data_IF_375016984457
#
_entry.id   IF_375016984457
#
_cell.length_a   1.000
_cell.length_b   1.000
_cell.length_c   1.000
_cell.angle_alpha   90.00
_cell.angle_beta   90.00
_cell.angle_gamma   90.00
#
_symmetry.space_group_name_H-M   'P 1'
#
loop_
_entity.id
_entity.type
_entity.pdbx_description
1 polymer ?
#
# COMPACT_ATOMS: atom_id res chain seq x y z
N UNK A 1 -7.94 -36.98 6.08
CA UNK A 1 -8.54 -35.77 6.10
C UNK A 1 -9.75 -35.23 6.75
N UNK A 2 -9.32 -34.82 8.46
CA UNK A 2 -10.36 -34.85 9.50
C UNK A 2 -11.62 -34.06 8.79
N UNK A 3 -12.61 -35.08 9.01
CA UNK A 3 -14.34 -34.21 8.96
C UNK A 3 -14.76 -33.39 10.31
N UNK A 4 -14.32 -31.98 9.72
CA UNK A 4 -14.89 -31.10 11.24
C UNK A 4 -16.22 -30.57 11.14
N UNK A 5 -17.05 -30.58 10.78
CA UNK A 5 -18.64 -30.42 10.88
C UNK A 5 -19.94 -31.25 10.25
N UNK A 6 -21.12 -31.02 10.37
CA UNK A 6 -21.93 -31.29 9.82
C UNK A 6 -22.92 -30.32 9.41
N UNK A 7 -23.51 -29.94 7.85
CA UNK A 7 -24.30 -29.05 7.77
C UNK A 7 -25.72 -29.40 7.68
N UNK A 8 -26.54 -28.35 8.44
CA UNK A 8 -28.11 -28.90 8.61
C UNK A 8 -28.83 -27.64 7.74
N UNK A 9 -29.32 -28.43 6.81
CA UNK A 9 -30.86 -27.62 6.10
C UNK A 9 -31.96 -27.67 6.29
N UNK A 10 -31.88 -26.31 7.26
CA UNK A 10 -33.05 -25.86 8.02
C UNK A 10 -34.31 -26.06 7.92
N UNK A 11 -34.50 -25.68 6.04
CA UNK A 11 -35.82 -26.21 5.75
C UNK A 11 -36.27 -27.41 5.65
N UNK A 12 -35.27 -28.39 5.11
CA UNK A 12 -35.67 -29.75 4.68
C UNK A 12 -35.49 -30.80 5.79
N UNK A 13 -34.92 -30.12 6.97
CA UNK A 13 -34.26 -30.90 7.88
C UNK A 13 -33.27 -31.99 8.03
N UNK A 14 -32.29 -32.57 6.70
CA UNK A 14 -31.15 -32.77 6.40
C UNK A 14 -30.23 -32.41 7.00
N UNK A 15 -29.42 -33.61 6.74
CA UNK A 15 -27.90 -33.59 7.71
C UNK A 15 -27.14 -34.74 6.83
N UNK A 16 -26.06 -33.21 6.32
CA UNK A 16 -25.03 -33.27 5.20
C UNK A 16 -23.77 -33.49 6.13
N UNK A 17 -22.71 -34.99 5.53
CA UNK A 17 -21.12 -34.21 6.00
C UNK A 17 -20.57 -33.31 5.84
N UNK A 18 -19.55 -32.28 6.05
CA UNK A 18 -19.23 -31.55 5.98
C UNK A 18 -17.37 -31.68 5.60
N UNK A 19 -17.30 -31.47 3.84
CA UNK A 19 -15.98 -31.85 3.73
C UNK A 19 -15.15 -30.42 3.33
N UNK A 20 -15.37 -29.52 3.85
CA UNK A 20 -15.11 -28.36 3.99
C UNK A 20 -13.99 -28.07 4.82
N UNK A 21 -12.64 -27.82 5.06
CA UNK A 21 -11.69 -27.92 6.13
C UNK A 21 -11.99 -26.50 6.87
N UNK A 22 -12.46 -26.10 8.09
CA UNK A 22 -12.40 -25.11 8.39
C UNK A 22 -11.42 -24.31 9.42
N UNK A 23 -10.74 -23.59 8.38
CA UNK A 23 -9.78 -22.78 9.13
C UNK A 23 -9.75 -21.56 9.53
N UNK A 24 -9.17 -20.46 10.21
CA UNK A 24 -9.07 -19.06 10.46
C UNK A 24 -8.99 -18.46 9.18
N UNK A 25 -8.22 -18.73 8.46
CA UNK A 25 -7.14 -18.31 7.19
C UNK A 25 -8.74 -18.66 5.66
N UNK A 26 -10.06 -19.36 6.50
CA UNK A 26 -10.82 -19.69 5.05
C UNK A 26 -11.72 -18.15 4.59
N UNK A 27 -11.51 -18.49 3.10
CA UNK A 27 -12.30 -17.23 2.18
C UNK A 27 -11.03 -16.08 1.97
N UNK A 28 -10.22 -16.49 2.49
CA UNK A 28 -9.50 -14.97 3.26
C UNK A 28 -8.03 -15.61 1.88
N UNK A 29 -7.12 -14.41 2.00
CA UNK A 29 -5.98 -14.85 0.86
C UNK A 29 -4.64 -15.42 1.72
N UNK A 30 -5.12 -15.75 2.84
CA UNK A 30 -3.92 -16.60 3.08
C UNK A 30 -4.42 -17.84 3.36
N UNK A 31 -5.89 -18.65 3.16
CA UNK A 31 -6.00 -19.37 2.73
C UNK A 31 -5.14 -20.44 2.14
N UNK A 32 -5.18 -21.77 2.59
CA UNK A 32 -4.13 -22.80 2.25
C UNK A 32 -2.36 -22.97 2.13
N UNK A 33 -2.53 -22.03 3.22
CA UNK A 33 -0.89 -21.77 3.44
C UNK A 33 -0.33 -23.27 4.45
N UNK A 34 0.86 -23.62 4.24
CA UNK A 34 1.65 -24.67 4.94
C UNK A 34 2.39 -23.84 6.11
N UNK A 35 1.76 -23.01 6.41
CA UNK A 35 2.33 -22.14 8.23
C UNK A 35 1.61 -21.94 8.41
N UNK A 36 1.98 -22.62 10.24
CA UNK A 36 1.03 -22.57 11.25
C UNK A 36 0.51 -20.95 11.44
N UNK A 37 -1.28 -20.83 11.84
CA UNK A 37 -1.45 -19.73 11.61
C UNK A 37 -0.67 -18.51 12.92
N UNK A 38 -0.14 -18.69 14.07
CA UNK A 38 1.10 -18.57 14.87
C UNK A 38 1.99 -17.39 14.22
N UNK A 39 2.67 -18.35 12.95
CA UNK A 39 4.08 -18.09 12.30
C UNK A 39 3.36 -17.06 10.81
N UNK A 40 2.17 -16.98 10.65
CA UNK A 40 1.51 -16.59 9.47
C UNK A 40 1.31 -14.80 10.28
N UNK A 41 0.29 -14.91 11.58
CA UNK A 41 0.42 -13.75 12.75
C UNK A 41 1.99 -12.97 13.02
N UNK A 42 2.94 -13.91 12.82
CA UNK A 42 3.99 -13.47 13.41
C UNK A 42 4.45 -12.62 12.46
N UNK A 43 4.27 -13.00 11.26
CA UNK A 43 4.57 -12.36 9.58
C UNK A 43 4.07 -11.73 9.07
N UNK A 44 2.68 -11.09 9.72
CA UNK A 44 1.79 -9.89 9.51
C UNK A 44 2.56 -8.55 9.75
N UNK A 45 3.08 -9.11 11.19
CA UNK A 45 3.33 -7.47 12.18
C UNK A 45 4.39 -6.86 11.23
N UNK A 46 6.00 -7.39 11.11
CA UNK A 46 6.60 -6.63 10.79
C UNK A 46 6.05 -5.74 9.02
N UNK A 47 5.49 -6.64 8.60
CA UNK A 47 4.76 -5.80 7.06
C UNK A 47 4.28 -4.95 7.52
N UNK A 48 3.22 -4.76 8.98
CA UNK A 48 2.30 -3.72 9.02
C UNK A 48 3.25 -2.40 9.77
N UNK A 49 4.36 -2.72 10.77
CA UNK A 49 5.15 -1.95 11.15
C UNK A 49 5.91 -1.37 10.37
N UNK A 50 6.19 -1.54 9.05
CA UNK A 50 7.12 -1.16 7.88
C UNK A 50 6.11 0.29 7.30
N UNK A 51 6.48 1.65 7.14
CA UNK A 51 6.17 2.41 6.13
C UNK A 51 5.54 2.18 5.08
N UNK A 52 6.19 1.22 4.18
CA UNK A 52 6.01 0.64 2.96
C UNK A 52 6.00 -0.87 2.90
N UNK A 53 5.58 -1.64 3.84
CA UNK A 53 5.96 -3.12 4.27
C UNK A 53 7.27 -2.65 4.16
N UNK A 54 7.40 -4.29 4.43
CA UNK A 54 8.80 -4.84 4.59
C UNK A 54 9.56 -5.65 3.64
N UNK A 55 10.80 -5.34 3.01
CA UNK A 55 11.47 -5.80 1.95
C UNK A 55 11.57 -7.86 2.13
N UNK A 56 11.59 -8.65 1.33
CA UNK A 56 11.24 -10.34 1.94
C UNK A 56 12.63 -10.68 1.87
N UNK A 57 13.81 -9.76 1.72
CA UNK A 57 15.21 -10.21 2.29
C UNK A 57 15.22 -9.98 4.19
N UNK A 58 14.90 -8.78 4.26
CA UNK A 58 14.63 -8.38 5.81
C UNK A 58 13.70 -9.44 6.63
N UNK A 59 12.45 -9.39 6.42
CA UNK A 59 11.23 -10.71 6.62
C UNK A 59 11.64 -11.64 6.84
N UNK A 60 12.19 -12.40 5.48
CA UNK A 60 13.31 -13.64 5.51
C UNK A 60 14.23 -14.07 7.48
N UNK A 61 14.19 -12.87 7.64
CA UNK A 61 15.93 -12.85 8.72
C UNK A 61 14.57 -13.39 9.97
N UNK A 62 13.06 -12.89 10.07
CA UNK A 62 12.27 -12.52 11.20
C UNK A 62 11.73 -14.09 11.04
N UNK A 63 11.46 -14.75 10.30
CA UNK A 63 10.63 -15.79 10.10
C UNK A 63 11.65 -17.36 10.08
N UNK A 64 13.01 -17.22 9.48
CA UNK A 64 13.71 -17.93 9.21
C UNK A 64 13.32 -19.22 8.10
N UNK A 65 13.20 -18.04 6.98
CA UNK A 65 13.07 -19.09 5.88
C UNK A 65 13.47 -19.06 4.76
N UNK A 66 12.88 -19.00 3.33
CA UNK A 66 14.02 -18.87 1.77
C UNK A 66 13.09 -17.94 1.50
N UNK A 67 13.53 -17.05 0.95
CA UNK A 67 13.42 -15.77 0.56
C UNK A 67 12.21 -15.82 -0.37
N UNK A 68 11.82 -17.30 -1.12
CA UNK A 68 10.36 -17.49 -2.21
C UNK A 68 9.15 -17.33 -0.75
N UNK A 69 9.28 -17.69 -0.06
CA UNK A 69 8.36 -17.74 1.03
C UNK A 69 7.82 -16.64 1.43
N UNK A 70 8.50 -15.77 2.20
CA UNK A 70 8.07 -14.22 2.60
C UNK A 70 7.91 -13.08 1.26
N UNK A 71 8.40 -13.49 -0.11
CA UNK A 71 7.93 -12.61 -1.01
C UNK A 71 6.44 -12.96 -1.22
N UNK A 72 6.14 -14.47 -1.92
CA UNK A 72 4.64 -14.82 -1.98
C UNK A 72 3.62 -14.66 -1.19
N UNK A 73 4.30 -14.54 0.22
CA UNK A 73 2.99 -14.48 1.29
C UNK A 73 2.72 -12.63 1.27
N UNK A 74 4.20 -11.57 1.24
CA UNK A 74 3.78 -10.18 1.23
C UNK A 74 2.94 -9.99 0.34
N UNK A 75 3.04 -10.61 -0.73
CA UNK A 75 2.10 -10.24 -2.65
C UNK A 75 1.06 -10.88 -1.59
N UNK A 76 0.49 -11.51 -1.20
CA UNK A 76 -0.87 -11.93 -0.72
C UNK A 76 -1.34 -11.33 0.16
N UNK A 77 -0.22 -10.47 1.30
CA UNK A 77 -0.84 -9.27 2.09
C UNK A 77 -1.43 -8.25 0.81
N UNK A 78 -0.80 -7.76 0.42
CA UNK A 78 -0.81 -6.73 -0.90
C UNK A 78 -2.06 -7.01 -1.42
N UNK A 79 -2.16 -7.84 -2.13
CA UNK A 79 -3.32 -8.45 -2.58
C UNK A 79 -4.89 -8.42 -1.72
N UNK A 80 -4.84 -8.63 -0.71
CA UNK A 80 -5.47 -8.32 0.78
C UNK A 80 -5.33 -7.21 0.53
N UNK A 81 -4.98 -6.22 1.44
CA UNK A 81 -5.07 -4.65 0.97
C UNK A 81 -5.83 -3.85 -0.34
N UNK A 82 -5.48 -4.62 -1.34
CA UNK A 82 -6.09 -4.32 -2.58
C UNK A 82 -7.74 -4.51 -2.52
N UNK A 83 -7.93 -5.87 -2.14
CA UNK A 83 -9.29 -6.31 -1.85
C UNK A 83 -9.86 -5.37 -1.10
N UNK A 84 -9.46 -5.14 0.16
CA UNK A 84 -10.29 -4.13 1.24
C UNK A 84 -10.34 -2.85 0.25
N UNK A 85 -9.28 -2.46 -0.56
CA UNK A 85 -9.34 -1.21 -0.69
C UNK A 85 -10.52 -0.69 -2.28
N UNK A 86 -10.28 -1.87 -2.67
CA UNK A 86 -11.75 -1.90 -3.95
C UNK A 86 -13.00 -1.79 -3.12
N UNK A 87 -13.31 -2.34 -2.10
CA UNK A 87 -14.26 -2.91 -1.55
C UNK A 87 -15.02 -1.18 -0.62
N UNK A 88 -13.67 -0.64 0.05
CA UNK A 88 -13.81 0.30 0.07
C UNK A 88 -14.56 1.73 -0.69
N UNK A 89 -13.59 1.70 -1.84
CA UNK A 89 -14.11 2.71 -2.94
C UNK A 89 -15.50 2.59 -3.20
N UNK A 90 -16.12 1.21 -3.46
CA UNK A 90 -17.30 1.00 -4.12
C UNK A 90 -18.06 2.03 -3.34
N UNK A 91 -17.65 1.78 -2.20
CA UNK A 91 -18.72 2.68 -1.22
C UNK A 91 -18.70 3.85 -0.80
N UNK A 92 -17.54 4.86 -2.03
CA UNK A 92 -17.38 6.16 -2.06
C UNK A 92 -15.83 6.59 -1.49
N UNK A 93 -15.31 7.91 -1.78
CA UNK A 93 -13.98 8.27 -1.47
C UNK A 93 -13.85 7.94 -0.60
N UNK A 94 -12.93 7.49 0.26
CA UNK A 94 -12.56 7.35 1.40
C UNK A 94 -11.86 8.79 1.84
N UNK A 95 -11.73 9.59 1.59
CA UNK A 95 -11.63 11.13 1.96
C UNK A 95 -11.81 11.60 0.82
N UNK A 96 -12.69 13.42 1.20
CA UNK A 96 -13.16 14.34 -0.19
C UNK A 96 -12.24 15.24 0.21
N UNK A 97 -11.91 16.07 -0.65
CA UNK A 97 -11.90 17.47 -0.78
C UNK A 97 -10.04 17.37 -1.06
N UNK A 98 -9.30 18.42 -0.98
CA UNK A 98 -8.07 18.54 -1.05
C UNK A 98 -7.10 17.20 -0.11
N UNK A 99 -6.69 16.45 -0.86
CA UNK A 99 -6.13 15.66 0.62
C UNK A 99 -4.25 15.43 0.00
N UNK A 100 -3.59 16.55 0.97
CA UNK A 100 -2.43 16.16 0.91
C UNK A 100 -1.58 15.14 1.41
N UNK A 101 -1.08 14.54 0.72
CA UNK A 101 -0.28 12.87 1.37
C UNK A 101 0.96 13.48 1.21
N UNK A 102 1.24 13.34 2.77
CA UNK A 102 2.66 13.70 3.13
C UNK A 102 3.74 12.23 2.86
N UNK A 103 4.50 12.24 2.14
CA UNK A 103 5.30 11.11 2.03
C UNK A 103 4.79 10.32 0.41
N UNK A 104 4.76 10.71 -0.86
CA UNK A 104 4.74 9.78 -1.73
C UNK A 104 5.68 9.23 -2.32
N UNK A 105 6.30 8.34 -2.02
CA UNK A 105 7.60 7.79 -2.31
C UNK A 105 7.50 6.95 -3.94
N UNK A 106 8.11 7.75 -4.94
CA UNK A 106 7.94 7.71 -6.38
C UNK A 106 8.85 6.93 -7.01
N UNK A 107 8.78 5.73 -6.93
CA UNK A 107 10.14 4.84 -7.21
C UNK A 107 9.60 4.77 -8.70
N UNK A 108 9.81 5.93 -9.73
CA UNK A 108 9.72 6.10 -10.77
C UNK A 108 11.03 5.82 -11.17
N UNK A 109 11.53 4.92 -12.43
CA UNK A 109 12.52 5.31 -13.57
C UNK A 109 12.95 6.54 -14.00
N UNK A 110 14.27 7.00 -13.36
CA UNK A 110 14.21 8.48 -13.76
C UNK A 110 14.40 8.35 -15.11
N UNK A 111 13.03 8.88 -15.72
CA UNK A 111 13.61 9.30 -17.11
C UNK A 111 14.22 10.29 -17.61
N UNK A 112 15.10 10.12 -17.79
CA UNK A 112 15.99 11.65 -18.78
C UNK A 112 15.87 11.81 -19.93
N UNK A 113 15.77 13.05 -20.40
CA UNK A 113 15.31 13.14 -21.75
C UNK A 113 17.33 13.01 -22.06
N UNK A 114 17.32 12.70 -23.49
CA UNK A 114 18.43 12.12 -23.92
C UNK A 114 19.05 13.78 -24.06
N UNK A 115 18.60 14.40 -24.35
CA UNK A 115 19.55 15.32 -24.46
C UNK A 115 18.80 16.75 -23.96
N UNK A 116 19.38 18.05 -23.37
CA UNK A 116 18.90 19.12 -22.43
C UNK A 116 18.11 19.24 -23.50
N UNK A 117 16.57 19.99 -22.51
CA UNK A 117 15.77 21.05 -23.02
C UNK A 117 15.82 22.06 -22.52
N UNK A 118 15.80 23.20 -23.59
CA UNK A 118 15.80 24.55 -23.62
C UNK A 118 14.53 25.07 -23.36
N UNK A 119 14.12 24.86 -24.32
CA UNK A 119 12.56 25.10 -24.36
C UNK A 119 11.43 24.39 -23.72
N UNK A 120 10.49 25.75 -23.44
CA UNK A 120 8.75 24.83 -22.30
C UNK A 120 8.42 24.53 -22.88
N UNK A 121 8.44 24.43 -23.99
CA UNK A 121 6.78 23.78 -24.94
C UNK A 121 7.32 22.12 -25.56
N UNK A 122 8.71 22.26 -24.97
CA UNK A 122 9.50 20.63 -25.18
C UNK A 122 9.15 20.01 -24.22
N UNK A 123 9.70 20.54 -22.92
CA UNK A 123 9.13 20.27 -21.83
C UNK A 123 7.96 20.10 -21.40
N UNK A 124 7.00 20.75 -21.94
CA UNK A 124 5.59 20.30 -21.44
C UNK A 124 5.69 19.18 -22.13
N UNK A 125 5.74 18.73 -23.43
CA UNK A 125 5.32 17.53 -24.16
C UNK A 125 5.82 16.42 -23.92
N UNK A 126 7.36 16.35 -22.92
CA UNK A 126 7.68 15.62 -22.35
C UNK A 126 7.04 15.14 -20.84
N UNK A 127 6.58 16.31 -20.65
CA UNK A 127 5.69 15.64 -19.35
C UNK A 127 4.60 15.23 -19.88
N UNK A 128 4.02 15.73 -21.08
CA UNK A 128 2.54 14.91 -21.34
C UNK A 128 2.51 13.69 -21.71
N UNK A 129 4.07 13.25 -22.17
CA UNK A 129 4.46 11.77 -23.07
C UNK A 129 4.74 11.34 -21.42
N UNK A 130 5.14 11.37 -20.75
CA UNK A 130 5.85 10.69 -19.26
C UNK A 130 4.56 10.67 -18.41
N UNK A 131 3.81 11.64 -18.38
CA UNK A 131 2.51 11.65 -17.59
C UNK A 131 2.21 10.62 -16.77
N UNK A 132 1.90 9.59 -17.66
CA UNK A 132 1.74 8.31 -16.39
C UNK A 132 2.37 7.54 -15.94
N UNK A 133 3.98 7.81 -16.16
CA UNK A 133 5.16 7.32 -15.73
C UNK A 133 5.61 8.14 -14.54
N UNK A 134 5.10 9.61 -14.36
CA UNK A 134 5.84 10.50 -13.20
C UNK A 134 4.81 10.66 -12.75
N UNK A 135 4.99 9.55 -10.83
CA UNK A 135 4.15 9.95 -9.64
C UNK A 135 4.74 11.11 -9.54
N UNK A 136 3.65 12.22 -8.60
CA UNK A 136 3.83 13.90 -8.12
C UNK A 136 4.77 14.50 -9.15
N UNK A 137 3.52 15.64 -9.48
CA UNK A 137 4.01 17.11 -9.44
C UNK A 137 4.21 17.88 -8.28
N UNK A 138 5.33 17.88 -8.14
CA UNK A 138 5.40 19.17 -6.80
C UNK A 138 5.23 20.55 -7.44
N UNK A 139 4.32 20.73 -6.73
CA UNK A 139 4.06 22.70 -7.59
C UNK A 139 5.20 23.37 -6.19
N UNK A 140 6.21 23.94 -6.91
CA UNK A 140 7.39 25.10 -6.26
C UNK A 140 6.25 26.27 -6.15
N UNK A 141 5.85 26.33 -5.30
CA UNK A 141 4.83 27.92 -4.89
C UNK A 141 6.00 28.30 -4.67
N UNK A 142 6.91 29.35 -5.29
CA UNK A 142 7.50 30.40 -5.20
C UNK A 142 6.64 31.05 -3.65
N UNK A 143 6.73 30.54 -2.39
CA UNK A 143 5.96 31.86 -1.34
C UNK A 143 6.88 33.00 -1.46
N UNK A 144 6.49 33.56 -1.69
CA UNK A 144 7.09 35.00 -1.50
C UNK A 144 7.52 35.55 -0.15
N UNK A 145 8.72 35.11 -0.09
CA UNK A 145 9.76 35.87 0.72
C UNK A 145 9.69 36.75 1.47
N UNK A 146 9.11 37.45 0.88
CA UNK A 146 8.56 38.64 1.34
C UNK A 146 7.67 38.63 2.66
N UNK A 147 6.63 38.10 2.79
CA UNK A 147 5.23 37.85 3.81
C UNK A 147 5.77 36.97 5.40
N UNK A 148 6.90 36.71 5.39
CA UNK A 148 7.51 35.78 6.75
C UNK A 148 8.62 36.71 6.66
N UNK A 149 9.07 37.60 6.73
CA UNK A 149 9.81 38.33 7.72
C UNK A 149 8.85 39.41 8.44
N UNK A 150 9.00 38.77 10.16
CA UNK A 150 8.12 40.05 10.87
C UNK A 150 8.32 41.43 10.75
N UNK A 151 7.93 42.43 11.04
CA UNK A 151 8.72 44.02 10.54
C UNK A 151 9.63 44.12 11.97
N UNK A 152 10.73 44.93 11.27
CA UNK A 152 11.96 44.92 12.30
C UNK A 152 11.13 45.53 13.21
N UNK A 153 11.55 45.75 14.71
CA UNK A 153 11.37 46.83 15.57
C UNK A 153 11.60 47.99 15.38
N UNK A 154 10.85 48.89 15.30
CA UNK A 154 11.91 50.18 15.58
C UNK A 154 12.43 50.72 16.46
N UNK A 155 13.55 50.72 16.96
CA UNK A 155 14.41 51.12 18.24
C UNK A 155 13.34 52.07 18.31
N UNK A 156 12.56 52.40 19.25
CA UNK A 156 12.25 53.86 20.33
C UNK A 156 13.37 54.76 19.99
N UNK A 157 13.23 55.83 19.81
CA UNK A 157 14.31 57.40 19.71
C UNK A 157 14.53 57.36 21.39
N UNK A 158 15.98 57.36 21.30
CA UNK A 158 16.28 58.13 22.74
C UNK A 158 17.53 58.70 22.72
#
# INVERSE_FOLDING_TARGET
MEMQGTITNEIVGETSTCYLQYTVTIRTHLHSRKRSFRRILAATLPFANGVMGFAALHQRRHIKNSYSTPFVFQHRIRAAIQTINDRELEKGPIMEGEVEIDGMFVTGKKVKPKKPITDEKELEKFFDKYRETHTALVDHRVLDFERLIPPKRSRAAT
#
